data_IF_812408254144
#
_entry.id   IF_812408254144
#
_cell.length_a   1.000
_cell.length_b   1.000
_cell.length_c   1.000
_cell.angle_alpha   90.00
_cell.angle_beta   90.00
_cell.angle_gamma   90.00
#
_symmetry.space_group_name_H-M   'P 1'
#
loop_
_entity.id
_entity.type
_entity.pdbx_description
1 polymer ?
#
# COMPACT_ATOMS: atom_id res chain seq x y z
N UNK A 1 22.51 -41.02 -43.14
CA UNK A 1 21.59 -40.96 -42.57
C UNK A 1 22.01 -40.34 -41.10
N UNK A 2 22.25 -38.87 -41.21
CA UNK A 2 22.72 -38.11 -40.15
C UNK A 2 21.83 -37.23 -40.01
N UNK A 3 21.02 -36.54 -41.35
CA UNK A 3 19.87 -35.04 -40.29
C UNK A 3 18.95 -35.33 -40.09
N UNK A 4 18.19 -36.54 -40.01
CA UNK A 4 17.19 -36.50 -39.37
C UNK A 4 16.84 -36.47 -37.82
N UNK A 5 18.18 -37.01 -37.23
CA UNK A 5 18.06 -36.87 -35.96
C UNK A 5 17.95 -35.41 -35.20
N UNK A 6 19.15 -34.54 -35.79
CA UNK A 6 19.05 -33.27 -34.97
C UNK A 6 17.41 -31.71 -35.19
N UNK A 7 16.60 -32.36 -36.47
CA UNK A 7 15.41 -31.77 -36.62
C UNK A 7 14.49 -32.31 -35.16
N UNK A 8 13.89 -33.62 -35.15
CA UNK A 8 13.14 -33.96 -34.05
C UNK A 8 13.63 -33.46 -32.49
N UNK A 9 15.24 -33.24 -32.57
CA UNK A 9 15.80 -33.08 -31.48
C UNK A 9 15.26 -31.17 -30.92
N UNK A 10 15.19 -30.47 -32.13
CA UNK A 10 15.16 -29.09 -32.52
C UNK A 10 13.25 -29.00 -32.34
N UNK A 11 12.57 -29.37 -33.16
CA UNK A 11 11.22 -29.66 -32.74
C UNK A 11 10.62 -29.92 -31.27
N UNK A 12 11.40 -31.02 -30.67
CA UNK A 12 10.99 -31.54 -28.94
C UNK A 12 11.32 -29.93 -27.98
N UNK A 13 12.28 -29.36 -28.18
CA UNK A 13 12.72 -28.10 -27.42
C UNK A 13 12.08 -27.39 -27.04
N UNK A 14 11.51 -26.91 -28.80
CA UNK A 14 10.21 -25.72 -29.01
C UNK A 14 9.27 -25.81 -28.33
N UNK A 15 8.77 -27.42 -28.14
CA UNK A 15 6.96 -27.70 -27.82
C UNK A 15 7.35 -27.69 -26.60
N UNK A 16 8.27 -28.36 -25.68
CA UNK A 16 8.23 -28.02 -24.17
C UNK A 16 8.86 -26.61 -23.79
N UNK A 17 9.30 -25.82 -24.40
CA UNK A 17 9.47 -24.37 -23.99
C UNK A 17 8.12 -23.74 -24.43
N UNK A 18 7.31 -24.32 -25.27
CA UNK A 18 5.54 -23.38 -25.18
C UNK A 18 4.78 -23.85 -24.38
N UNK A 19 4.73 -25.21 -24.00
CA UNK A 19 4.25 -25.86 -22.88
C UNK A 19 4.56 -25.57 -21.79
N UNK A 20 5.69 -24.80 -21.53
CA UNK A 20 6.03 -24.23 -20.01
C UNK A 20 6.12 -22.78 -19.76
N UNK A 21 5.85 -22.33 -21.17
CA UNK A 21 5.43 -20.52 -21.47
C UNK A 21 4.07 -20.35 -21.31
N UNK A 22 3.21 -21.32 -21.82
CA UNK A 22 1.33 -21.58 -21.90
C UNK A 22 1.67 -21.89 -20.16
N UNK A 23 2.11 -22.90 -19.46
CA UNK A 23 1.67 -23.05 -17.88
C UNK A 23 2.09 -21.62 -17.03
N UNK A 24 2.82 -20.77 -17.47
CA UNK A 24 3.31 -19.83 -16.87
C UNK A 24 2.04 -19.06 -16.91
N UNK A 25 2.05 -18.67 -18.28
CA UNK A 25 0.57 -17.37 -18.12
C UNK A 25 -0.82 -18.05 -17.92
N UNK A 26 -0.88 -19.16 -17.39
CA UNK A 26 -2.11 -19.49 -16.57
C UNK A 26 -2.18 -19.36 -15.12
N UNK A 27 -1.08 -18.93 -14.73
CA UNK A 27 -0.84 -18.50 -13.13
C UNK A 27 -0.89 -17.02 -13.03
N UNK A 28 -2.30 -16.34 -13.77
CA UNK A 28 -2.17 -14.90 -12.89
C UNK A 28 -2.77 -15.72 -11.58
N UNK A 29 -1.88 -14.99 -10.73
CA UNK A 29 -2.19 -15.49 -9.34
C UNK A 29 -3.60 -14.12 -8.93
N UNK A 30 -4.80 -14.34 -9.37
CA UNK A 30 -5.69 -13.85 -8.34
C UNK A 30 -5.32 -13.90 -6.62
N UNK A 31 -4.22 -13.21 -6.51
CA UNK A 31 -3.86 -12.39 -4.83
C UNK A 31 -5.10 -12.17 -4.56
N UNK A 32 -6.59 -12.36 -4.48
CA UNK A 32 -7.54 -12.15 -3.44
C UNK A 32 -7.68 -12.81 -2.17
N UNK A 33 -6.71 -12.66 -1.42
CA UNK A 33 -7.39 -13.46 -0.27
C UNK A 33 -8.20 -12.65 0.79
N UNK A 34 -9.46 -13.69 0.70
CA UNK A 34 -10.75 -13.39 1.44
C UNK A 34 -10.45 -13.74 3.12
N UNK A 35 -10.25 -13.14 3.99
CA UNK A 35 -10.58 -13.46 5.21
C UNK A 35 -11.79 -13.21 5.51
N UNK A 36 -12.24 -14.54 5.82
CA UNK A 36 -13.47 -14.75 6.95
C UNK A 36 -13.50 -14.21 8.22
N UNK A 37 -14.25 -13.33 8.12
CA UNK A 37 -14.91 -12.54 9.59
C UNK A 37 -16.22 -13.28 9.97
N UNK A 38 -16.19 -13.60 11.45
CA UNK A 38 -17.83 -14.19 11.74
C UNK A 38 -18.09 -12.66 12.36
N UNK A 39 -19.12 -12.10 12.25
CA UNK A 39 -20.06 -11.22 12.53
C UNK A 39 -20.81 -12.54 13.22
N UNK A 40 -21.84 -11.81 14.03
CA UNK A 40 -23.32 -12.22 14.50
C UNK A 40 -24.36 -12.15 13.89
N UNK A 41 -24.31 -13.48 12.97
CA UNK A 41 -25.67 -14.00 12.16
C UNK A 41 -24.98 -14.59 11.03
N UNK A 42 -23.75 -14.79 10.81
CA UNK A 42 -23.23 -15.06 9.40
C UNK A 42 -21.23 -15.16 9.02
N UNK A 43 -21.43 -15.78 8.13
CA UNK A 43 -20.00 -14.98 7.32
C UNK A 43 -19.87 -14.07 6.21
N UNK A 44 -19.38 -13.44 6.88
CA UNK A 44 -19.13 -12.28 5.67
C UNK A 44 -17.64 -12.18 5.09
N UNK A 45 -17.84 -12.19 3.91
CA UNK A 45 -16.29 -12.56 3.10
C UNK A 45 -16.10 -11.06 2.95
N UNK A 46 -14.86 -10.40 3.65
CA UNK A 46 -14.28 -9.24 3.08
C UNK A 46 -13.28 -9.24 2.43
N UNK A 47 -13.26 -8.68 1.45
CA UNK A 47 -12.11 -8.23 0.65
C UNK A 47 -10.73 -7.81 1.63
N UNK A 48 -9.63 -8.60 1.87
CA UNK A 48 -8.74 -8.28 2.10
C UNK A 48 -7.26 -7.89 1.12
N UNK A 49 -6.54 -6.89 0.83
CA UNK A 49 -5.26 -6.88 -0.30
C UNK A 49 -4.47 -7.09 0.65
N UNK A 50 -3.61 -8.31 0.19
CA UNK A 50 -2.17 -8.43 0.33
C UNK A 50 -0.88 -7.49 0.43
N UNK A 51 -0.42 -7.99 1.71
CA UNK A 51 0.76 -7.17 1.65
C UNK A 51 1.62 -7.12 -0.19
N UNK A 52 1.57 -5.78 -0.53
CA UNK A 52 2.76 -5.15 -1.87
C UNK A 52 3.25 -4.48 -1.61
N UNK A 53 4.81 -4.59 -0.75
CA UNK A 53 5.50 -3.34 -0.30
C UNK A 53 5.75 -2.40 -1.68
N UNK A 54 5.40 -1.06 -1.38
CA UNK A 54 6.58 -0.45 -2.18
C UNK A 54 7.12 0.48 -1.96
N UNK A 55 7.92 0.70 -2.97
CA UNK A 55 9.17 1.63 -2.35
C UNK A 55 9.63 2.99 -3.30
N UNK A 56 10.03 4.24 -2.27
CA UNK A 56 10.56 5.32 -2.94
C UNK A 56 11.68 5.50 -2.04
N UNK A 57 12.91 5.09 -2.74
CA UNK A 57 14.25 5.34 -2.31
C UNK A 57 14.22 4.43 -0.92
N UNK A 58 14.67 5.04 0.36
CA UNK A 58 14.68 4.66 1.41
C UNK A 58 13.40 4.31 1.91
N UNK A 59 12.29 5.00 1.83
CA UNK A 59 10.32 4.64 1.58
C UNK A 59 10.37 3.68 1.52
N UNK A 60 9.60 2.86 2.22
CA UNK A 60 8.18 1.58 1.71
C UNK A 60 7.32 2.07 2.49
N UNK A 61 6.19 1.75 1.60
CA UNK A 61 4.70 1.34 2.51
C UNK A 61 4.78 -0.17 2.13
N UNK A 62 3.46 -1.01 3.11
CA UNK A 62 3.26 -2.25 2.90
C UNK A 62 2.47 -2.55 1.55
N UNK A 63 1.76 -1.55 1.39
CA UNK A 63 0.23 -1.97 0.11
C UNK A 63 0.76 -1.44 -0.78
N UNK A 64 -0.19 -1.50 -2.04
CA UNK A 64 -0.53 -0.92 -2.86
C UNK A 64 -1.69 -0.11 -3.01
N UNK A 65 -2.58 -1.75 -2.65
CA UNK A 65 -3.73 -0.86 -2.41
C UNK A 65 -4.59 -1.03 -0.86
N UNK A 66 -6.06 0.01 0.05
CA UNK A 66 -5.87 -0.41 1.30
C UNK A 66 -7.74 0.35 0.79
N UNK A 67 -8.11 -0.55 2.62
CA UNK A 67 -9.44 -0.04 2.77
C UNK A 67 -9.52 1.28 3.55
N UNK A 68 -10.97 1.76 3.14
CA UNK A 68 -11.24 3.11 4.17
C UNK A 68 -10.84 2.53 5.46
N UNK A 69 -10.33 3.41 6.69
CA UNK A 69 -10.37 2.57 8.06
C UNK A 69 -8.91 1.78 8.06
N UNK A 70 -7.85 1.38 6.94
CA UNK A 70 -6.93 0.48 7.28
C UNK A 70 -5.72 1.43 7.81
N UNK A 71 -4.67 0.70 7.63
CA UNK A 71 -3.28 1.25 8.50
C UNK A 71 -2.51 1.08 7.47
N UNK A 72 -1.99 2.19 7.44
CA UNK A 72 -0.95 2.44 6.31
C UNK A 72 0.46 2.62 7.11
N UNK A 73 1.38 1.33 6.72
CA UNK A 73 2.36 1.37 7.56
C UNK A 73 3.27 1.90 6.83
N UNK A 74 4.66 2.70 7.19
CA UNK A 74 5.85 3.13 6.56
C UNK A 74 6.50 3.16 7.61
N UNK A 75 7.78 2.62 6.55
CA UNK A 75 9.31 2.14 6.88
C UNK A 75 9.94 3.22 6.40
N UNK A 76 11.09 3.76 6.82
CA UNK A 76 12.41 4.49 6.51
C UNK A 76 13.33 4.47 6.89
N UNK A 77 14.30 3.76 6.52
CA UNK A 77 15.23 3.06 6.55
C UNK A 77 16.55 3.23 5.65
N UNK A 78 17.84 2.66 6.44
CA UNK A 78 19.02 3.51 5.49
C UNK A 78 19.52 4.65 5.39
N UNK A 79 18.76 5.30 6.32
CA UNK A 79 19.04 6.80 6.19
C UNK A 79 20.42 7.29 6.64
N UNK A 80 21.51 8.09 5.53
CA UNK A 80 22.72 8.36 5.87
C UNK A 80 22.68 9.33 6.94
N UNK A 81 23.53 9.95 7.90
CA UNK A 81 23.22 11.05 8.84
C UNK A 81 22.94 12.22 8.35
N UNK A 82 23.22 12.82 6.74
CA UNK A 82 23.14 13.71 5.69
C UNK A 82 21.72 13.85 5.63
N UNK A 83 20.99 12.68 5.29
CA UNK A 83 19.73 12.81 5.00
C UNK A 83 18.53 13.37 5.92
N UNK A 84 17.91 14.85 5.70
CA UNK A 84 16.98 15.37 6.46
C UNK A 84 16.00 15.88 5.42
N UNK A 85 14.60 15.29 5.91
CA UNK A 85 13.54 16.38 5.42
C UNK A 85 12.21 15.50 5.71
N UNK A 86 11.26 15.56 4.74
CA UNK A 86 10.26 15.40 4.74
C UNK A 86 9.52 14.24 3.95
N UNK A 87 8.54 13.81 4.14
CA UNK A 87 7.86 12.70 3.26
C UNK A 87 6.60 13.00 2.95
N UNK A 88 5.39 13.65 2.25
CA UNK A 88 4.63 13.95 2.53
C UNK A 88 3.49 13.11 1.82
N UNK A 89 2.53 13.14 2.22
CA UNK A 89 1.12 11.89 1.86
C UNK A 89 0.13 12.97 1.28
N UNK A 90 -0.27 12.92 0.19
CA UNK A 90 -1.32 13.63 -0.97
C UNK A 90 -2.84 12.81 -1.03
N UNK A 91 -3.47 13.08 -0.55
CA UNK A 91 -5.33 12.66 -1.17
C UNK A 91 -5.14 12.65 -2.79
N UNK A 92 -6.34 12.10 -3.58
CA UNK A 92 -6.26 12.33 -4.62
C UNK A 92 -6.75 13.66 -5.36
N UNK A 93 -6.93 14.73 -4.57
CA UNK A 93 -7.16 16.03 -5.10
C UNK A 93 -5.81 17.16 -4.90
N UNK A 94 -4.74 16.10 -4.36
CA UNK A 94 -3.29 16.66 -4.30
C UNK A 94 -3.21 17.67 -2.77
N UNK A 95 -4.50 17.46 -2.08
CA UNK A 95 -4.49 17.82 -0.93
C UNK A 95 -3.31 16.99 0.53
N UNK A 96 -2.84 17.57 1.07
CA UNK A 96 -1.61 17.28 2.19
C UNK A 96 -2.43 16.98 3.00
N UNK A 97 -2.45 15.51 3.35
CA UNK A 97 -2.82 14.87 4.30
C UNK A 97 -2.02 14.25 5.43
N UNK A 98 -0.99 14.31 5.47
CA UNK A 98 0.29 13.83 6.28
C UNK A 98 1.55 14.01 6.38
N UNK A 99 2.64 14.25 7.13
CA UNK A 99 3.77 14.06 6.76
C UNK A 99 4.54 13.60 7.59
N UNK A 100 5.46 13.73 7.49
CA UNK A 100 6.45 12.27 8.28
C UNK A 100 7.80 13.27 8.13
N UNK A 101 8.47 13.95 9.22
CA UNK A 101 10.15 14.55 8.97
C UNK A 101 11.16 13.18 9.88
N UNK A 102 11.78 13.26 8.87
CA UNK A 102 13.00 12.43 8.83
C UNK A 102 14.53 13.08 9.34
N UNK A 103 15.30 12.17 10.05
CA UNK A 103 16.43 12.99 10.55
C UNK A 103 17.57 11.74 10.42
N UNK A 104 18.11 11.37 9.49
CA UNK A 104 18.80 10.49 9.60
C UNK A 104 20.60 10.22 10.86
N UNK A 105 20.90 12.05 11.35
CA UNK A 105 21.63 11.99 11.85
C UNK A 105 21.18 11.42 13.71
N UNK A 106 20.21 11.70 13.63
CA UNK A 106 19.37 10.81 15.04
C UNK A 106 18.57 9.45 14.85
N UNK A 107 18.12 9.14 13.85
CA UNK A 107 17.47 7.83 13.72
C UNK A 107 17.90 7.22 12.08
N UNK A 108 18.65 6.24 12.13
CA UNK A 108 18.87 5.73 10.88
C UNK A 108 17.60 4.84 10.20
N UNK A 109 16.71 4.54 11.61
CA UNK A 109 15.29 3.73 11.28
C UNK A 109 14.09 4.55 11.73
N UNK A 110 12.90 4.17 10.99
CA UNK A 110 11.92 4.93 11.26
C UNK A 110 10.55 4.15 11.40
N UNK A 111 9.91 3.67 12.04
CA UNK A 111 7.93 2.94 11.76
C UNK A 111 7.23 3.54 12.57
N UNK A 112 6.56 3.60 11.41
CA UNK A 112 5.23 4.27 12.03
C UNK A 112 3.98 4.07 10.97
N UNK A 113 2.71 4.77 10.89
CA UNK A 113 1.64 4.31 10.66
C UNK A 113 0.94 5.53 10.53
N UNK A 114 -0.63 5.30 10.21
CA UNK A 114 -1.56 6.45 10.00
C UNK A 114 -2.43 5.51 9.41
N UNK A 115 -4.15 6.08 9.14
CA UNK A 115 -5.35 5.92 8.26
C UNK A 115 -5.82 7.17 7.93
N UNK A 116 -6.07 6.29 6.63
CA UNK A 116 -6.89 7.70 5.56
C UNK A 116 -8.18 7.39 6.57
N UNK A 117 -8.63 9.07 7.08
CA UNK A 117 -9.70 8.87 8.07
C UNK A 117 -10.66 10.64 7.82
N UNK A 118 -11.63 10.63 7.92
CA UNK A 118 -12.14 12.66 8.19
C UNK A 118 -11.33 13.27 9.13
N UNK A 119 -10.68 14.60 8.14
CA UNK A 119 -9.57 15.29 9.10
C UNK A 119 -10.33 17.12 9.02
N UNK A 120 -11.48 16.71 10.16
CA UNK A 120 -11.97 18.74 10.08
C UNK A 120 -10.74 19.61 9.86
N UNK A 121 -9.82 19.77 10.68
CA UNK A 121 -9.16 20.94 10.99
C UNK A 121 -8.13 20.66 9.21
N UNK A 122 -8.20 19.89 8.73
CA UNK A 122 -7.24 19.97 7.14
C UNK A 122 -8.39 20.36 5.90
N UNK A 123 -9.86 20.48 6.24
CA UNK A 123 -11.07 20.33 5.79
C UNK A 123 -11.34 18.71 4.60
N UNK A 124 -11.03 18.05 5.30
CA UNK A 124 -11.26 16.47 4.54
C UNK A 124 -12.55 15.54 5.63
N UNK A 125 -13.65 16.02 4.76
CA UNK A 125 -14.72 15.56 5.29
C UNK A 125 -15.57 15.00 4.69
N UNK A 126 -15.26 14.59 3.30
CA UNK A 126 -15.76 13.46 2.34
C UNK A 126 -15.07 12.60 2.83
N UNK A 127 -15.42 11.15 2.26
CA UNK A 127 -14.82 10.03 1.79
C UNK A 127 -14.72 9.85 0.90
N UNK A 128 -15.15 10.88 -0.71
CA UNK A 128 -14.89 10.53 -1.84
C UNK A 128 -13.65 11.18 -2.12
N UNK A 129 -13.13 12.36 -0.76
CA UNK A 129 -11.58 12.99 -1.05
C UNK A 129 -10.76 12.14 -0.71
N UNK A 130 -10.93 10.81 -0.13
CA UNK A 130 -10.32 10.29 0.49
C UNK A 130 -9.70 9.06 -0.25
N UNK A 131 -10.77 8.29 -1.20
CA UNK A 131 -10.63 7.48 -1.95
C UNK A 131 -10.45 7.86 -3.42
N UNK A 132 -9.21 6.72 -4.05
CA UNK A 132 -8.82 7.35 -5.24
C UNK A 132 -6.87 7.07 -4.96
N UNK A 133 -6.30 7.27 -6.04
CA UNK A 133 -5.13 7.37 -6.00
C UNK A 133 -4.51 8.41 -5.45
N UNK A 134 -3.39 8.15 -3.85
CA UNK A 134 -2.53 9.00 -3.14
C UNK A 134 -1.31 8.74 -3.60
N UNK A 135 -0.48 9.97 -3.46
CA UNK A 135 0.42 10.84 -3.92
C UNK A 135 1.42 10.58 -2.58
N UNK A 136 2.98 10.10 -2.98
CA UNK A 136 3.81 10.11 -2.01
C UNK A 136 4.93 10.81 -2.51
N UNK A 137 5.32 11.99 -1.63
CA UNK A 137 6.45 12.87 -2.25
C UNK A 137 7.52 12.30 -1.21
N UNK A 138 8.59 12.11 -1.71
CA UNK A 138 9.88 11.93 -0.26
C UNK A 138 10.84 13.26 -0.84
N UNK A 139 11.30 14.07 0.14
CA UNK A 139 11.95 14.92 -0.05
C UNK A 139 13.05 14.60 -0.35
N UNK A 140 14.45 15.17 -1.55
CA UNK A 140 15.86 14.66 -1.87
C UNK A 140 15.14 13.79 -2.96
N UNK A 141 14.06 12.97 -3.39
CA UNK A 141 13.63 12.14 -4.17
C UNK A 141 12.78 12.60 -4.92
N UNK A 142 12.48 13.62 -5.44
CA UNK A 142 11.32 14.11 -6.18
C UNK A 142 11.20 14.04 -7.38
N UNK A 143 12.00 13.32 -8.19
CA UNK A 143 12.34 13.43 -9.71
C UNK A 143 11.20 11.88 -9.62
N UNK A 144 11.20 11.26 -8.36
CA UNK A 144 10.05 10.11 -8.60
C UNK A 144 9.00 10.40 -7.68
N UNK A 145 7.79 9.57 -7.89
CA UNK A 145 6.34 9.25 -7.28
C UNK A 145 6.41 8.13 -6.87
N UNK A 146 6.11 7.95 -5.32
CA UNK A 146 5.09 6.42 -4.80
C UNK A 146 3.54 6.62 -5.14
N UNK A 147 2.99 5.76 -5.58
CA UNK A 147 1.34 6.29 -5.61
C UNK A 147 0.79 4.36 -4.76
N UNK A 148 -0.56 4.41 -4.46
CA UNK A 148 -1.08 3.69 -3.53
C UNK A 148 -2.66 4.05 -3.94
N UNK A 149 -3.76 3.15 -3.76
CA UNK A 149 -4.61 3.37 -3.84
C UNK A 149 -5.55 3.17 -2.39
N UNK A 150 -6.63 4.20 -2.40
CA UNK A 150 -7.75 4.18 -1.32
C UNK A 150 -8.47 3.53 -1.85
N UNK A 151 -9.33 1.96 -1.77
CA UNK A 151 -10.66 1.95 -2.40
C UNK A 151 -11.66 2.56 -1.81
N UNK A 152 -12.99 2.32 -2.39
CA UNK A 152 -14.46 2.73 -2.24
C UNK A 152 -14.74 1.63 -0.92
N UNK A 153 -14.23 1.14 0.14
CA UNK A 153 -14.56 -0.27 0.69
C UNK A 153 -13.89 0.14 2.59
N UNK A 154 -15.21 -0.32 3.29
CA UNK A 154 -14.19 -0.06 4.38
C UNK A 154 -14.34 -1.10 4.98
N UNK A 155 -12.42 -0.93 6.22
CA UNK A 155 -11.93 -2.11 6.67
C UNK A 155 -13.35 -2.54 7.63
N UNK A 156 -13.87 -3.99 7.82
CA UNK A 156 -15.14 -3.90 9.04
C UNK A 156 -15.29 -3.60 10.24
N UNK A 157 -16.25 -3.00 10.53
CA UNK A 157 -16.18 -1.91 11.98
C UNK A 157 -15.63 -0.68 11.50
N UNK A 158 -15.25 -0.26 10.39
CA UNK A 158 -15.05 1.37 10.62
C UNK A 158 -15.51 2.02 10.14
N UNK A 159 -17.13 1.23 9.47
CA UNK A 159 -17.87 2.62 9.01
C UNK A 159 -18.06 4.08 9.76
N UNK A 160 -18.27 3.67 11.00
CA UNK A 160 -19.10 4.98 11.74
C UNK A 160 -18.08 5.99 12.22
N UNK A 161 -16.78 5.61 12.03
CA UNK A 161 -15.49 6.51 11.89
C UNK A 161 -15.31 7.74 10.76
N UNK A 162 -16.91 7.45 9.49
CA UNK A 162 -17.12 8.17 8.15
C UNK A 162 -17.54 8.87 8.32
N UNK A 163 -18.77 8.92 9.35
CA UNK A 163 -20.29 9.15 9.50
C UNK A 163 -20.03 10.70 10.19
N UNK A 164 -18.95 10.92 10.78
CA UNK A 164 -19.02 12.66 10.87
C UNK A 164 -17.37 13.27 10.69
N UNK A 165 -17.69 14.07 10.32
CA UNK A 165 -15.87 14.51 10.20
C UNK A 165 -15.72 15.47 12.00
N UNK A 166 -14.82 14.81 12.22
CA UNK A 166 -14.39 15.19 13.62
C UNK A 166 -13.17 15.38 13.79
N UNK A 167 -12.81 16.34 14.37
CA UNK A 167 -11.71 16.94 15.11
C UNK A 167 -11.16 15.75 16.07
N UNK A 168 -9.52 15.68 15.32
CA UNK A 168 -8.36 14.75 15.98
C UNK A 168 -8.76 14.83 17.29
N UNK A 169 -8.71 13.60 18.42
CA UNK A 169 -8.58 13.46 19.78
C UNK A 169 -7.38 13.59 20.03
N UNK A 170 -7.32 14.82 20.91
CA UNK A 170 -5.75 14.99 21.61
C UNK A 170 -5.53 13.60 21.99
N UNK A 171 -4.19 13.05 21.86
CA UNK A 171 -3.90 11.58 22.75
C UNK A 171 -3.59 12.89 23.97
N UNK A 172 -4.87 12.25 24.89
CA UNK A 172 -3.91 12.90 26.55
C UNK A 172 -2.96 11.59 26.87
N UNK A 173 -2.44 12.14 27.31
CA UNK A 173 -1.28 11.43 28.20
C UNK A 173 -1.45 10.31 28.95
N UNK A 174 -2.90 10.20 29.35
CA UNK A 174 -3.24 9.18 29.57
C UNK A 174 -3.23 7.26 29.25
N UNK A 175 -3.18 7.76 27.56
CA UNK A 175 -2.91 6.30 26.75
C UNK A 175 -1.49 5.79 26.76
N UNK A 176 -0.45 6.57 27.45
CA UNK A 176 0.81 5.98 27.33
C UNK A 176 1.49 5.96 28.80
N UNK A 177 0.82 5.31 29.60
CA UNK A 177 0.83 4.38 30.34
C UNK A 177 0.58 2.88 30.46
#
# INVERSE_FOLDING_TARGET
MQKSIGISVVVGIIIITAVIIYQFNETTWDITSTDEYYEKGGKVAHVVYPDNPQFLGPLQINKDKYLLGENIFVIINNLQPEDKGVVFFFIPEGKLFYDIPFDGSKNEFKKLYFKPQLLKAKNICDVDQLVGTWTVVFQGYEQFILEFEVVDEFLPNNERYFEECSEPKEMTDEMLK
#
